data_IF_156914295488
#
_entry.id   IF_156914295488
#
_cell.length_a   1.000
_cell.length_b   1.000
_cell.length_c   1.000
_cell.angle_alpha   90.00
_cell.angle_beta   90.00
_cell.angle_gamma   90.00
#
_symmetry.space_group_name_H-M   'P 1'
#
loop_
_entity.id
_entity.type
_entity.pdbx_description
1 polymer ?
#
# COMPACT_ATOMS: atom_id res chain seq x y z
N UNK A 1 11.03 -1.22 -24.24
CA UNK A 1 12.10 -2.30 -23.88
C UNK A 1 12.12 -3.54 -23.88
N UNK A 2 12.06 -4.55 -24.24
CA UNK A 2 12.05 -6.12 -24.00
C UNK A 2 12.80 -6.17 -23.24
N UNK A 3 12.09 -6.48 -21.60
CA UNK A 3 13.84 -6.55 -20.65
C UNK A 3 13.29 -8.15 -20.49
N UNK A 4 14.62 -8.81 -20.49
CA UNK A 4 14.18 -10.90 -19.77
C UNK A 4 15.10 -10.65 -18.82
N UNK A 5 14.69 -11.38 -18.00
CA UNK A 5 15.26 -11.85 -16.64
C UNK A 5 15.87 -13.24 -17.07
N UNK A 6 17.31 -13.74 -17.39
CA UNK A 6 18.00 -15.04 -17.27
C UNK A 6 17.87 -15.43 -16.33
N UNK A 7 17.67 -17.24 -15.92
CA UNK A 7 18.48 -17.31 -14.87
C UNK A 7 18.17 -18.80 -15.02
N UNK A 8 18.98 -19.50 -14.55
CA UNK A 8 18.72 -21.07 -14.59
C UNK A 8 17.39 -21.98 -13.73
N UNK A 9 16.62 -22.30 -14.73
CA UNK A 9 15.98 -23.17 -14.02
C UNK A 9 14.09 -22.35 -14.15
N UNK A 10 14.34 -21.13 -15.01
CA UNK A 10 12.93 -20.67 -15.58
C UNK A 10 12.22 -21.81 -16.64
N UNK A 11 10.85 -21.54 -15.96
CA UNK A 11 10.09 -22.22 -16.86
C UNK A 11 10.15 -21.78 -18.38
N UNK A 12 9.14 -22.35 -19.15
CA UNK A 12 8.90 -21.54 -20.55
C UNK A 12 7.38 -22.00 -20.54
N UNK A 13 6.81 -22.69 -20.09
CA UNK A 13 5.27 -23.40 -19.96
C UNK A 13 4.81 -23.42 -18.62
N UNK A 14 5.06 -22.55 -17.73
CA UNK A 14 4.25 -22.23 -16.66
C UNK A 14 3.05 -22.46 -16.26
N UNK A 15 2.08 -22.21 -17.14
CA UNK A 15 0.30 -22.26 -16.97
C UNK A 15 0.01 -23.92 -16.83
N UNK A 16 0.83 -24.42 -18.05
CA UNK A 16 0.23 -25.81 -18.51
C UNK A 16 1.06 -26.82 -17.27
N UNK A 17 1.94 -26.47 -16.64
CA UNK A 17 2.99 -27.61 -15.44
C UNK A 17 2.46 -27.46 -13.94
N UNK A 18 1.08 -26.07 -14.11
CA UNK A 18 0.99 -26.22 -12.50
C UNK A 18 -0.79 -27.33 -12.13
N UNK A 19 -0.60 -27.85 -11.39
CA UNK A 19 -1.97 -28.92 -11.26
C UNK A 19 -3.19 -28.01 -10.61
N UNK A 20 -4.45 -28.26 -10.73
CA UNK A 20 -5.46 -27.81 -9.99
C UNK A 20 -5.24 -28.85 -8.48
N UNK A 21 -6.05 -28.05 -7.74
CA UNK A 21 -6.38 -28.75 -6.31
C UNK A 21 -7.88 -28.86 -6.48
N UNK A 22 -8.62 -29.53 -5.42
CA UNK A 22 -10.00 -29.48 -4.86
C UNK A 22 -10.17 -28.86 -3.64
N UNK A 23 -11.13 -27.44 -3.73
CA UNK A 23 -10.94 -26.82 -2.28
C UNK A 23 -12.32 -27.45 -2.22
N UNK A 24 -12.33 -27.72 -0.78
CA UNK A 24 -13.56 -28.28 0.09
C UNK A 24 -13.84 -27.24 1.38
N UNK A 25 -15.00 -27.27 1.84
CA UNK A 25 -15.47 -26.41 2.79
C UNK A 25 -15.34 -26.92 4.06
N UNK A 26 -14.39 -26.19 4.78
CA UNK A 26 -14.66 -26.75 5.84
C UNK A 26 -15.20 -26.15 7.11
N UNK A 27 -15.79 -24.86 7.50
CA UNK A 27 -16.53 -24.03 7.92
C UNK A 27 -16.69 -22.95 7.20
N UNK A 28 -18.04 -22.94 7.31
CA UNK A 28 -18.94 -21.53 7.12
C UNK A 28 -19.31 -20.27 8.22
N UNK A 29 -18.78 -19.39 8.33
CA UNK A 29 -19.18 -18.31 8.64
C UNK A 29 -19.86 -17.20 8.55
N UNK A 30 -21.07 -16.60 9.26
CA UNK A 30 -22.03 -16.23 9.22
C UNK A 30 -23.24 -16.59 8.38
N UNK A 31 -24.43 -15.73 8.10
CA UNK A 31 -25.75 -16.08 7.43
C UNK A 31 -25.32 -15.71 5.85
N UNK A 32 -25.18 -16.41 5.01
CA UNK A 32 -26.03 -16.17 3.67
C UNK A 32 -26.80 -16.67 2.33
N UNK A 33 -27.37 -16.35 1.91
CA UNK A 33 -28.40 -17.19 1.12
C UNK A 33 -27.35 -18.19 -0.02
N UNK A 34 -27.31 -19.02 -0.43
CA UNK A 34 -26.54 -20.15 -1.05
C UNK A 34 -26.33 -19.73 -2.12
N UNK A 35 -26.75 -18.50 -3.08
CA UNK A 35 -26.33 -18.21 -4.01
C UNK A 35 -25.82 -17.06 -4.43
N UNK A 36 -25.51 -16.33 -2.77
CA UNK A 36 -24.96 -14.69 -2.56
C UNK A 36 -23.15 -14.93 -2.88
N UNK A 37 -22.40 -14.11 -2.81
CA UNK A 37 -20.93 -14.17 -2.85
C UNK A 37 -20.82 -14.03 -1.39
N UNK A 38 -19.76 -14.96 -0.72
CA UNK A 38 -18.89 -15.22 0.10
C UNK A 38 -17.67 -14.97 -0.04
N UNK A 39 -17.17 -14.38 1.53
CA UNK A 39 -15.36 -14.16 1.41
C UNK A 39 -14.85 -15.24 1.56
N UNK A 40 -13.52 -15.66 0.62
CA UNK A 40 -12.58 -16.79 1.12
C UNK A 40 -11.80 -16.90 1.63
N UNK A 41 -11.06 -17.58 2.82
CA UNK A 41 -9.88 -17.54 3.66
C UNK A 41 -9.53 -19.36 3.30
N UNK A 42 -8.69 -19.50 2.49
CA UNK A 42 -8.20 -20.71 1.85
C UNK A 42 -6.97 -21.10 2.85
N UNK A 43 -6.89 -22.12 2.84
CA UNK A 43 -5.49 -22.98 4.01
C UNK A 43 -5.03 -24.23 3.00
N UNK A 44 -3.75 -23.39 2.41
CA UNK A 44 -3.41 -24.42 1.31
C UNK A 44 -1.81 -23.87 0.48
N UNK A 45 -1.15 -24.42 -0.41
CA UNK A 45 -0.07 -23.59 -1.26
C UNK A 45 -1.16 -23.01 -2.42
N UNK A 46 -0.67 -21.75 -2.36
CA UNK A 46 -1.39 -20.46 -3.29
C UNK A 46 -1.25 -20.73 -4.79
N UNK A 47 -0.20 -21.86 -5.43
CA UNK A 47 0.28 -21.70 -6.71
C UNK A 47 -1.24 -22.64 -7.06
N UNK A 48 -1.25 -23.91 -6.60
CA UNK A 48 -2.54 -24.92 -7.34
C UNK A 48 -3.75 -24.05 -6.67
N UNK A 49 -3.90 -23.51 -5.31
CA UNK A 49 -5.07 -23.11 -5.12
C UNK A 49 -5.39 -21.82 -6.28
N UNK A 50 -4.66 -20.86 -6.88
CA UNK A 50 -4.69 -19.67 -8.03
C UNK A 50 -5.10 -20.85 -8.77
N UNK A 51 -4.52 -21.63 -9.31
CA UNK A 51 -4.62 -22.51 -10.67
C UNK A 51 -6.20 -23.03 -10.42
N UNK A 52 -6.67 -23.35 -9.58
CA UNK A 52 -8.28 -23.58 -9.37
C UNK A 52 -9.30 -22.48 -9.62
N UNK A 53 -8.51 -21.61 -8.96
CA UNK A 53 -9.18 -19.96 -8.50
C UNK A 53 -9.42 -19.77 -10.27
N UNK A 54 -8.85 -19.86 -11.33
CA UNK A 54 -8.76 -19.72 -12.69
C UNK A 54 -9.52 -20.10 -13.36
N UNK A 55 -10.29 -21.53 -12.76
CA UNK A 55 -11.57 -22.04 -13.36
C UNK A 55 -12.49 -21.44 -13.25
N UNK A 56 -12.74 -20.66 -12.18
CA UNK A 56 -14.03 -19.47 -11.50
C UNK A 56 -14.30 -18.44 -12.24
N UNK A 57 -15.08 -18.30 -13.57
CA UNK A 57 -15.92 -17.45 -13.68
C UNK A 57 -16.29 -16.11 -13.09
N UNK A 58 -16.34 -15.91 -12.13
CA UNK A 58 -16.52 -14.97 -10.82
C UNK A 58 -15.59 -14.73 -10.51
N UNK A 59 -14.27 -15.02 -10.75
CA UNK A 59 -13.20 -14.65 -9.91
C UNK A 59 -11.63 -14.59 -11.27
N UNK A 60 -11.91 -15.22 -12.21
CA UNK A 60 -10.83 -14.94 -13.33
C UNK A 60 -11.19 -13.32 -14.05
N UNK A 61 -10.24 -12.77 -13.81
CA UNK A 61 -10.14 -11.56 -14.31
C UNK A 61 -11.27 -10.93 -13.42
N UNK A 62 -11.57 -10.44 -12.48
CA UNK A 62 -12.78 -10.28 -11.59
C UNK A 62 -11.73 -9.78 -10.17
N UNK A 63 -10.28 -10.00 -9.78
CA UNK A 63 -9.59 -9.58 -9.02
C UNK A 63 -9.54 -8.05 -9.57
N UNK A 64 -9.81 -7.22 -8.39
CA UNK A 64 -9.39 -5.54 -8.82
C UNK A 64 -8.22 -5.06 -8.34
N UNK A 65 -7.70 -6.07 -6.88
CA UNK A 65 -6.78 -5.19 -6.03
C UNK A 65 -5.86 -6.48 -5.57
N UNK A 66 -4.35 -6.61 -5.72
CA UNK A 66 -3.83 -7.44 -5.38
C UNK A 66 -2.81 -6.98 -4.57
N UNK A 67 -2.65 -7.50 -3.15
CA UNK A 67 -1.42 -7.19 -2.69
C UNK A 67 -1.11 -8.52 -2.04
N UNK A 68 0.43 -8.58 -2.22
CA UNK A 68 1.12 -9.66 -1.50
C UNK A 68 2.48 -8.63 -0.80
N UNK A 69 2.47 -9.76 0.60
CA UNK A 69 4.00 -9.67 1.05
C UNK A 69 4.51 -10.95 0.94
N UNK A 70 5.11 -11.78 -0.23
CA UNK A 70 5.68 -13.00 -0.36
C UNK A 70 7.18 -13.17 0.64
N UNK A 71 7.45 -14.45 1.12
CA UNK A 71 8.89 -14.36 2.23
C UNK A 71 9.76 -13.71 1.08
N UNK A 72 10.74 -13.05 2.06
CA UNK A 72 11.63 -12.43 1.43
C UNK A 72 13.00 -12.87 1.22
N UNK A 73 13.27 -14.34 0.88
CA UNK A 73 14.45 -14.85 0.54
C UNK A 73 15.25 -15.02 1.42
N UNK A 74 15.22 -14.51 3.23
CA UNK A 74 16.02 -14.55 4.10
C UNK A 74 16.76 -15.03 4.69
N UNK A 75 16.59 -16.74 4.24
CA UNK A 75 17.36 -17.78 4.43
C UNK A 75 16.80 -18.14 6.25
N UNK A 76 15.79 -17.91 6.70
CA UNK A 76 15.50 -17.89 7.85
C UNK A 76 14.10 -18.64 8.38
N UNK A 77 13.86 -18.87 9.22
CA UNK A 77 12.81 -19.58 10.14
C UNK A 77 11.99 -18.59 11.16
N UNK A 78 10.59 -18.58 11.05
CA UNK A 78 9.97 -17.42 12.08
C UNK A 78 9.35 -18.33 12.48
N UNK A 79 9.25 -17.96 13.92
CA UNK A 79 8.90 -18.50 15.01
C UNK A 79 7.71 -17.62 15.70
N UNK A 80 6.71 -18.41 16.37
CA UNK A 80 5.50 -17.55 17.35
C UNK A 80 6.04 -18.46 18.75
N UNK A 81 6.19 -17.60 19.60
CA UNK A 81 6.23 -17.87 21.08
C UNK A 81 5.32 -17.96 21.89
N UNK A 82 4.92 -18.81 22.75
CA UNK A 82 3.70 -18.76 23.62
C UNK A 82 3.24 -17.47 24.32
N UNK A 83 4.25 -16.77 24.87
CA UNK A 83 4.20 -15.33 25.27
C UNK A 83 4.11 -14.44 25.01
N UNK A 84 4.96 -14.36 23.52
CA UNK A 84 5.12 -13.33 22.74
C UNK A 84 5.42 -13.62 21.11
N UNK A 85 5.05 -13.19 20.83
CA UNK A 85 5.44 -12.53 18.86
C UNK A 85 6.76 -12.61 18.87
N UNK A 86 7.67 -13.17 18.31
CA UNK A 86 9.16 -12.39 17.69
C UNK A 86 9.10 -13.42 16.10
N UNK A 87 9.74 -11.88 15.48
CA UNK A 87 10.56 -12.09 13.77
C UNK A 87 11.43 -13.18 13.70
N UNK A 88 12.33 -13.11 14.89
CA UNK A 88 13.14 -14.74 14.88
C UNK A 88 13.60 -15.25 16.02
N UNK A 89 13.30 -16.08 16.24
CA UNK A 89 13.37 -17.09 17.73
C UNK A 89 14.15 -18.05 17.67
N UNK A 90 15.20 -17.88 18.68
CA UNK A 90 16.24 -19.13 18.71
C UNK A 90 15.81 -19.94 19.80
N UNK A 91 14.32 -19.72 20.20
CA UNK A 91 13.41 -20.52 21.20
C UNK A 91 13.90 -22.00 20.58
N UNK A 92 13.46 -23.41 21.29
CA UNK A 92 13.56 -24.45 20.47
C UNK A 92 11.95 -25.22 21.01
N UNK A 93 10.82 -23.90 21.70
CA UNK A 93 9.58 -24.39 22.20
C UNK A 93 8.97 -23.43 21.67
N UNK A 94 9.46 -22.67 20.55
CA UNK A 94 8.23 -21.71 19.84
C UNK A 94 8.23 -22.51 18.55
N UNK A 95 6.73 -22.13 17.69
CA UNK A 95 6.11 -22.59 17.25
C UNK A 95 6.36 -22.48 16.12
N UNK A 96 6.74 -23.03 14.84
CA UNK A 96 7.33 -22.51 13.29
C UNK A 96 6.14 -21.84 12.94
N UNK A 97 6.29 -20.37 12.56
CA UNK A 97 5.33 -19.90 11.96
C UNK A 97 5.39 -19.86 10.05
N UNK A 98 6.45 -19.93 9.69
CA UNK A 98 7.02 -20.19 8.16
C UNK A 98 8.46 -20.16 8.38
N UNK A 99 8.68 -21.24 7.06
CA UNK A 99 10.30 -21.16 6.65
C UNK A 99 10.77 -20.00 5.83
N UNK A 100 11.76 -19.26 5.62
CA UNK A 100 11.89 -18.28 4.20
C UNK A 100 13.26 -19.13 3.85
N UNK A 101 13.38 -19.74 3.10
CA UNK A 101 14.43 -20.94 2.68
C UNK A 101 15.11 -20.83 1.26
N UNK A 102 14.04 -20.64 0.10
CA UNK A 102 14.05 -20.32 -1.14
C UNK A 102 15.06 -19.12 -1.61
N UNK A 103 16.43 -19.07 -2.04
CA UNK A 103 16.82 -18.20 -2.37
C UNK A 103 17.54 -17.64 -4.05
N UNK A 104 17.69 -16.86 -4.33
CA UNK A 104 18.11 -16.78 -5.87
C UNK A 104 17.13 -17.21 -6.74
N UNK A 105 17.37 -17.71 -7.63
CA UNK A 105 16.96 -18.68 -8.84
C UNK A 105 15.65 -18.93 -8.95
N UNK A 106 15.84 -19.88 -7.48
CA UNK A 106 14.52 -20.51 -7.65
C UNK A 106 13.52 -19.88 -6.61
N UNK A 107 14.19 -18.42 -5.50
CA UNK A 107 13.08 -17.89 -5.45
C UNK A 107 11.92 -16.85 -6.42
N UNK A 108 12.85 -16.23 -7.91
CA UNK A 108 12.52 -15.69 -8.67
C UNK A 108 11.74 -16.79 -9.46
N UNK A 109 11.74 -17.76 -9.39
CA UNK A 109 10.74 -18.90 -10.27
C UNK A 109 10.05 -19.46 -9.21
N UNK A 110 9.77 -18.90 -7.89
CA UNK A 110 8.66 -19.10 -6.89
C UNK A 110 7.46 -18.11 -7.28
N UNK A 111 8.08 -17.26 -7.12
CA UNK A 111 7.27 -15.57 -7.33
C UNK A 111 6.74 -15.66 -8.74
N UNK A 112 7.69 -16.27 -9.61
CA UNK A 112 6.90 -15.97 -11.22
C UNK A 112 6.01 -16.51 -11.76
N UNK A 113 6.08 -18.24 -11.16
CA UNK A 113 4.97 -18.70 -11.49
C UNK A 113 3.28 -17.90 -10.77
N UNK A 114 3.75 -17.54 -9.26
CA UNK A 114 2.45 -17.19 -8.85
C UNK A 114 1.88 -15.50 -9.04
N UNK A 115 2.81 -15.06 -9.88
CA UNK A 115 2.56 -13.32 -10.50
C UNK A 115 2.09 -13.52 -11.61
N UNK A 116 2.54 -14.82 -12.95
CA UNK A 116 1.60 -14.95 -14.07
C UNK A 116 0.32 -15.49 -13.56
N UNK A 117 0.13 -16.35 -12.11
CA UNK A 117 -1.17 -16.67 -12.03
C UNK A 117 -2.27 -15.35 -11.99
N UNK A 118 -1.66 -14.29 -10.85
CA UNK A 118 -2.23 -13.10 -10.81
C UNK A 118 -2.53 -12.39 -11.82
N UNK A 119 -1.71 -12.20 -12.36
CA UNK A 119 -2.15 -11.30 -13.86
C UNK A 119 -3.07 -11.79 -14.94
N UNK A 120 -3.59 -13.35 -14.67
CA UNK A 120 -4.51 -13.56 -15.56
C UNK A 120 -6.05 -13.30 -14.42
N UNK A 121 -6.08 -13.22 -13.39
CA UNK A 121 -7.18 -13.13 -11.82
C UNK A 121 -7.32 -12.16 -11.93
N UNK A 122 -6.42 -10.78 -12.58
CA UNK A 122 -7.00 -9.45 -12.18
C UNK A 122 -7.88 -9.36 -13.38
N UNK A 123 -8.72 -8.50 -13.06
CA UNK A 123 -9.37 -7.39 -13.97
C UNK A 123 -8.47 -6.84 -15.09
N UNK A 124 -9.19 -6.00 -15.93
CA UNK A 124 -8.39 -5.36 -16.72
C UNK A 124 -7.92 -3.94 -16.43
N UNK A 125 -9.24 -3.63 -15.56
CA UNK A 125 -9.02 -2.01 -14.80
C UNK A 125 -8.39 -2.41 -13.23
N UNK A 126 -7.94 -3.83 -12.81
CA UNK A 126 -6.84 -4.18 -11.85
C UNK A 126 -5.17 -3.47 -11.53
N UNK A 127 -5.25 -3.62 -10.31
CA UNK A 127 -3.52 -3.55 -10.30
C UNK A 127 -3.17 -4.45 -9.05
N UNK A 128 -1.54 -4.38 -9.52
CA UNK A 128 -1.09 -5.59 -7.82
C UNK A 128 0.20 -4.47 -7.29
N UNK A 129 -0.13 -4.78 -6.10
CA UNK A 129 1.33 -3.95 -4.70
C UNK A 129 1.94 -5.57 -4.79
N UNK A 130 3.07 -5.38 -4.67
CA UNK A 130 4.58 -6.57 -4.15
C UNK A 130 5.11 -6.00 -3.64
N UNK A 131 4.77 -6.39 -2.19
CA UNK A 131 5.90 -5.46 -0.87
C UNK A 131 7.16 -6.50 -0.87
N UNK A 132 8.32 -6.02 -1.07
CA UNK A 132 9.40 -7.06 -1.18
C UNK A 132 10.70 -6.13 -0.30
N UNK A 133 11.87 -6.77 0.04
CA UNK A 133 12.95 -6.22 0.59
C UNK A 133 13.49 -5.64 -0.69
N UNK A 134 14.62 -5.21 0.35
CA UNK A 134 15.97 -4.31 -0.88
C UNK A 134 16.65 -4.93 -1.07
N UNK A 135 17.13 -6.41 -1.34
CA UNK A 135 18.01 -7.40 -1.71
C UNK A 135 17.32 -7.88 -3.14
N UNK A 136 15.83 -8.60 -2.74
CA UNK A 136 14.91 -9.13 -4.04
C UNK A 136 14.73 -8.02 -4.72
N UNK A 137 13.74 -6.78 -4.16
CA UNK A 137 13.20 -5.88 -4.86
C UNK A 137 13.66 -5.64 -6.51
N UNK A 138 14.55 -5.54 -6.74
CA UNK A 138 15.36 -4.84 -7.95
C UNK A 138 15.18 -6.19 -8.98
N UNK A 139 15.12 -7.57 -8.95
CA UNK A 139 15.08 -8.54 -9.37
C UNK A 139 13.81 -8.54 -9.80
N UNK A 140 12.68 -8.59 -8.57
CA UNK A 140 11.41 -8.37 -8.49
C UNK A 140 10.67 -7.53 -9.94
N UNK A 141 11.53 -6.33 -10.23
CA UNK A 141 11.04 -5.23 -10.28
C UNK A 141 11.43 -5.53 -12.09
N UNK A 142 12.23 -5.93 -12.33
CA UNK A 142 12.24 -6.68 -13.46
C UNK A 142 11.97 -7.79 -14.31
N UNK A 143 11.22 -8.85 -13.54
CA UNK A 143 10.60 -9.64 -13.67
C UNK A 143 8.95 -8.87 -13.63
N UNK A 144 8.78 -8.58 -12.73
CA UNK A 144 7.01 -7.65 -12.90
C UNK A 144 7.34 -6.88 -14.59
N UNK A 145 8.29 -6.35 -15.17
CA UNK A 145 8.41 -5.72 -16.15
C UNK A 145 7.94 -6.54 -17.57
N UNK A 146 8.64 -7.65 -17.45
CA UNK A 146 8.71 -8.53 -18.15
C UNK A 146 6.79 -9.34 -17.99
N UNK A 147 6.87 -9.73 -17.27
CA UNK A 147 5.17 -10.02 -16.67
C UNK A 147 4.29 -8.73 -17.26
N UNK A 148 3.83 -8.08 -16.43
CA UNK A 148 3.03 -6.78 -16.48
C UNK A 148 2.97 -5.45 -17.64
N UNK A 149 4.47 -5.54 -18.51
CA UNK A 149 5.23 -4.51 -18.82
C UNK A 149 5.58 -3.56 -18.32
N UNK A 150 6.60 -2.95 -18.80
CA UNK A 150 7.06 -1.34 -18.12
C UNK A 150 6.35 -0.17 -18.08
N UNK A 151 5.77 -0.08 -19.05
CA UNK A 151 4.82 1.00 -19.33
C UNK A 151 3.42 0.55 -18.59
N UNK A 152 3.07 -0.58 -17.08
CA UNK A 152 2.10 -0.31 -16.66
C UNK A 152 3.11 -0.56 -15.36
N UNK A 153 4.24 -0.04 -15.09
CA UNK A 153 4.96 0.34 -13.94
C UNK A 153 4.21 1.98 -13.76
N UNK A 154 3.55 1.78 -12.19
CA UNK A 154 3.35 3.00 -11.74
C UNK A 154 4.32 3.78 -10.46
N UNK A 155 4.51 2.75 -9.26
CA UNK A 155 5.59 3.35 -8.59
C UNK A 155 6.00 2.54 -8.10
N UNK A 156 7.97 2.58 -8.11
CA UNK A 156 8.29 2.07 -6.25
C UNK A 156 8.35 2.67 -5.22
N UNK A 157 7.13 2.34 -4.74
CA UNK A 157 6.93 3.29 -3.14
C UNK A 157 8.24 2.98 -1.86
N UNK A 158 8.89 3.57 -1.37
CA UNK A 158 9.80 2.97 -0.59
C UNK A 158 8.62 3.55 0.92
N UNK A 159 8.55 2.13 1.82
CA UNK A 159 8.05 2.04 2.89
C UNK A 159 9.44 2.21 4.32
N UNK A 160 9.33 3.08 4.91
CA UNK A 160 10.06 3.41 6.12
C UNK A 160 8.88 2.43 6.98
N UNK A 161 9.88 0.89 7.85
CA UNK A 161 8.90 -0.02 8.49
C UNK A 161 9.79 0.53 9.80
N UNK A 162 10.71 0.38 10.27
CA UNK A 162 11.09 0.85 11.67
C UNK A 162 11.93 2.57 11.93
N UNK A 163 12.16 2.45 13.07
CA UNK A 163 12.99 3.76 13.71
C UNK A 163 14.66 3.01 13.07
N UNK A 164 15.62 3.98 12.97
CA UNK A 164 16.91 3.62 12.86
C UNK A 164 17.15 3.27 14.02
N UNK A 165 18.10 1.94 13.70
CA UNK A 165 19.12 1.45 15.02
C UNK A 165 20.07 1.64 14.80
N UNK A 166 21.17 2.22 16.36
CA UNK A 166 22.04 2.44 16.49
C UNK A 166 22.86 1.34 16.47
N UNK A 167 23.36 0.87 15.78
CA UNK A 167 24.60 -0.60 16.19
C UNK A 167 25.45 -0.20 15.37
N UNK A 168 26.53 -0.50 15.34
CA UNK A 168 27.83 -0.45 14.40
C UNK A 168 28.07 -1.52 13.12
N UNK A 169 27.82 -1.15 11.79
CA UNK A 169 27.78 -1.76 11.27
C UNK A 169 28.94 -1.52 9.56
N UNK A 170 29.23 -2.27 8.81
CA UNK A 170 29.56 -1.80 7.36
C UNK A 170 28.67 -1.37 6.93
N UNK A 171 28.38 -0.66 6.59
CA UNK A 171 27.33 0.66 5.06
C UNK A 171 26.12 1.02 6.22
N UNK A 172 25.26 1.57 5.67
CA UNK A 172 23.95 2.26 6.20
C UNK A 172 22.86 1.32 6.77
N UNK A 173 22.62 2.06 7.66
CA UNK A 173 21.38 0.92 8.58
C UNK A 173 19.80 1.34 7.49
N UNK A 174 19.56 -0.37 6.68
CA UNK A 174 18.41 -0.80 6.13
C UNK A 174 17.10 -0.31 7.02
N UNK A 175 16.12 0.15 7.12
CA UNK A 175 15.04 0.57 7.58
C UNK A 175 14.04 0.62 6.74
N UNK A 176 14.10 0.51 5.53
CA UNK A 176 12.94 0.53 3.98
C UNK A 176 13.00 -0.50 3.74
N UNK A 177 11.40 -1.27 3.32
CA UNK A 177 11.05 -1.70 2.16
C UNK A 177 10.80 -1.22 0.75
N UNK A 178 10.64 -2.07 -0.36
CA UNK A 178 9.85 -1.28 -1.49
C UNK A 178 8.77 -2.02 -1.72
N UNK A 179 7.74 -1.26 -2.55
CA UNK A 179 6.31 -2.04 -2.99
C UNK A 179 6.23 -1.76 -4.07
N UNK A 180 6.22 -2.44 -4.74
CA UNK A 180 6.25 -1.94 -6.45
C UNK A 180 4.76 -1.87 -6.57
N UNK A 181 3.95 -1.33 -7.70
CA UNK A 181 3.01 -1.01 -7.86
C UNK A 181 2.97 -1.12 -9.44
N UNK A 182 2.06 -1.93 -9.77
CA UNK A 182 1.55 -2.03 -11.05
C UNK A 182 -0.01 -2.09 -11.46
N UNK A 183 -0.15 -1.57 -12.71
CA UNK A 183 -1.69 -2.23 -13.55
C UNK A 183 -1.38 -3.15 -14.27
N UNK A 184 -2.46 -3.96 -14.54
CA UNK A 184 -3.21 -4.61 -15.45
C UNK A 184 -2.76 -4.15 -17.06
N UNK A 185 -3.57 -2.43 -16.95
CA UNK A 185 -3.88 -2.00 -18.19
C UNK A 185 -3.41 -0.55 -17.64
N UNK A 186 -3.64 0.02 -18.91
CA UNK A 186 -3.73 1.76 -18.90
C UNK A 186 -4.81 2.14 -18.19
N UNK A 187 -5.79 1.31 -17.98
CA UNK A 187 -7.22 2.00 -17.56
C UNK A 187 -7.31 1.11 -16.05
N UNK A 188 -6.90 2.06 -15.08
CA UNK A 188 -6.98 0.82 -13.95
C UNK A 188 -7.65 1.63 -13.20
N UNK A 189 -8.14 1.57 -11.94
CA UNK A 189 -9.15 2.22 -10.79
C UNK A 189 -8.06 2.70 -10.14
N UNK A 190 -7.84 3.96 -10.29
CA UNK A 190 -7.28 5.10 -9.24
C UNK A 190 -7.85 6.14 -8.68
N UNK A 191 -8.58 6.28 -7.23
CA UNK A 191 -9.14 7.21 -6.45
C UNK A 191 -8.47 8.14 -5.95
N UNK A 192 -6.87 8.53 -6.06
CA UNK A 192 -6.30 9.20 -5.73
C UNK A 192 -6.04 8.80 -4.45
N UNK A 193 -4.56 8.89 -3.81
CA UNK A 193 -4.40 8.85 -2.26
C UNK A 193 -4.33 10.41 -1.71
N UNK A 194 -4.04 10.46 -0.52
CA UNK A 194 -4.26 12.47 0.38
C UNK A 194 -3.37 11.77 1.82
N UNK A 195 -3.33 12.81 2.25
CA UNK A 195 -2.48 12.93 3.61
C UNK A 195 -3.18 14.05 3.97
N UNK A 196 -3.22 14.06 5.28
CA UNK A 196 -3.71 15.30 6.34
C UNK A 196 -1.99 15.93 7.01
N UNK A 197 -2.14 17.06 6.77
CA UNK A 197 -1.13 17.79 7.81
C UNK A 197 -0.79 17.21 8.93
N UNK A 198 0.23 16.95 9.47
CA UNK A 198 0.51 16.76 11.20
C UNK A 198 0.76 18.54 11.71
N UNK A 199 0.78 18.22 13.33
CA UNK A 199 0.23 19.55 14.02
C UNK A 199 1.82 20.26 13.48
N UNK A 200 2.78 19.41 13.91
CA UNK A 200 4.33 19.85 13.71
C UNK A 200 4.61 20.47 12.22
N UNK A 201 4.28 19.83 11.41
CA UNK A 201 3.85 20.64 9.39
C UNK A 201 3.25 21.39 9.49
N UNK A 202 1.96 21.62 10.02
CA UNK A 202 1.93 22.85 10.04
C UNK A 202 1.96 24.14 11.09
N UNK A 203 3.16 24.08 12.45
CA UNK A 203 3.57 24.99 12.38
C UNK A 203 4.81 25.01 11.90
N UNK A 204 5.59 23.98 10.98
CA UNK A 204 6.73 24.84 10.45
C UNK A 204 6.25 25.51 9.71
N UNK A 205 5.16 24.93 8.40
CA UNK A 205 5.10 25.46 7.03
C UNK A 205 4.00 27.45 7.27
N UNK A 206 3.43 27.18 8.53
CA UNK A 206 2.60 28.14 9.07
C UNK A 206 3.32 29.03 10.47
N UNK A 207 4.65 29.43 10.52
CA UNK A 207 4.98 30.21 11.81
C UNK A 207 4.34 31.27 12.63
N UNK A 208 3.57 31.84 11.81
CA UNK A 208 2.95 33.05 12.10
C UNK A 208 1.27 33.03 13.09
N UNK A 209 1.09 33.35 13.79
CA UNK A 209 -0.20 33.30 14.21
C UNK A 209 -0.55 35.04 14.19
N UNK A 210 -2.09 35.26 13.96
CA UNK A 210 -2.64 36.29 13.60
C UNK A 210 -2.80 36.95 15.15
N UNK A 211 -3.89 38.18 15.39
CA UNK A 211 -4.86 38.60 16.40
C UNK A 211 -5.99 37.15 17.08
N UNK A 212 -6.66 36.83 15.68
CA UNK A 212 -7.20 35.90 16.32
C UNK A 212 -6.80 34.01 16.67
N UNK A 213 -5.50 34.02 16.39
CA UNK A 213 -4.93 33.03 17.01
C UNK A 213 -4.87 32.13 16.16
N UNK A 214 -5.18 32.35 14.84
CA UNK A 214 -5.47 31.64 12.92
C UNK A 214 -3.58 31.33 12.87
N UNK A 215 -3.34 30.52 12.60
CA UNK A 215 -2.15 30.33 12.05
C UNK A 215 -1.67 31.21 10.20
N UNK A 216 -0.43 31.40 10.24
CA UNK A 216 -0.48 31.80 9.13
C UNK A 216 0.95 31.71 7.92
N UNK A 217 1.33 32.11 7.08
CA UNK A 217 2.47 32.27 6.39
C UNK A 217 2.05 33.38 4.89
N UNK A 218 3.01 34.00 4.84
CA UNK A 218 3.49 34.53 3.86
C UNK A 218 4.02 34.47 2.72
N UNK A 219 3.34 34.92 1.48
CA UNK A 219 3.83 34.77 -0.34
C UNK A 219 4.32 36.39 -0.52
N UNK A 220 5.47 36.55 -1.64
CA UNK A 220 5.43 37.94 -2.16
C UNK A 220 4.15 37.95 -2.92
N UNK A 221 3.53 39.44 -2.59
CA UNK A 221 2.88 39.86 -4.12
C UNK A 221 3.34 39.95 -5.58
N UNK A 222 4.13 39.84 -5.83
CA UNK A 222 4.86 39.91 -7.23
C UNK A 222 5.79 38.64 -7.69
N UNK A 223 5.50 38.51 -8.75
CA UNK A 223 6.26 37.13 -9.61
C UNK A 223 7.47 37.91 -10.27
N UNK A 224 8.63 37.20 -10.94
CA UNK A 224 9.43 37.17 -11.89
C UNK A 224 8.90 37.96 -13.36
N UNK A 225 9.42 38.62 -13.93
CA UNK A 225 9.17 38.92 -15.46
C UNK A 225 8.91 40.50 -15.24
N UNK A 226 8.56 41.20 -16.18
CA UNK A 226 7.90 42.76 -16.36
C UNK A 226 7.43 43.04 -17.10
N UNK A 227 5.42 43.40 -16.63
CA UNK A 227 4.75 43.62 -17.57
C UNK A 227 4.22 45.39 -17.53
N UNK A 228 5.00 45.73 -18.57
CA UNK A 228 4.65 47.17 -19.18
C UNK A 228 3.72 47.96 -18.92
N UNK A 229 2.76 47.01 -19.86
CA UNK A 229 1.52 47.64 -20.31
C UNK A 229 0.50 46.82 -19.70
N UNK A 230 0.25 45.70 -18.74
CA UNK A 230 -0.65 45.45 -18.36
C UNK A 230 -1.35 45.36 -16.87
N UNK A 231 -2.14 45.32 -16.48
CA UNK A 231 -3.00 45.88 -14.92
C UNK A 231 -1.89 45.30 -13.55
N UNK A 232 -0.91 44.49 -14.19
CA UNK A 232 -0.30 44.01 -13.18
C UNK A 232 1.24 44.53 -13.08
N UNK A 233 1.73 45.32 -13.92
CA UNK A 233 2.60 46.92 -13.90
C UNK A 233 2.55 48.24 -13.34
N UNK A 234 1.20 48.22 -12.60
CA UNK A 234 0.48 49.15 -12.82
C UNK A 234 1.08 49.57 -11.25
N UNK A 235 1.08 50.77 -11.20
CA UNK A 235 1.17 51.06 -9.47
C UNK A 235 0.17 51.00 -8.09
N UNK A 236 0.01 50.01 -7.28
CA UNK A 236 -0.73 50.09 -6.39
C UNK A 236 -0.37 51.04 -5.01
N UNK A 237 -1.16 51.86 -4.98
CA UNK A 237 -0.90 52.82 -3.71
C UNK A 237 0.46 53.81 -4.11
N UNK A 238 1.04 54.07 -4.91
CA UNK A 238 2.16 55.01 -5.68
C UNK A 238 3.19 53.81 -5.21
N UNK A 239 3.19 52.52 -5.46
CA UNK A 239 4.34 51.55 -4.78
C UNK A 239 4.06 50.82 -6.41
N UNK A 240 5.14 50.95 -7.10
CA UNK A 240 5.47 50.07 -8.04
C UNK A 240 6.06 48.44 -8.09
N UNK A 241 5.59 47.57 -8.79
CA UNK A 241 6.25 46.16 -8.47
C UNK A 241 7.72 46.55 -8.30
N UNK A 242 8.43 45.28 -8.22
CA UNK A 242 10.40 45.40 -8.03
C UNK A 242 10.55 45.30 -9.04
N UNK A 243 11.52 46.25 -9.67
CA UNK A 243 12.30 45.88 -10.70
C UNK A 243 12.67 44.37 -11.58
N UNK A 244 12.38 44.14 -12.42
CA UNK A 244 12.38 42.82 -12.85
C UNK A 244 11.13 41.75 -12.67
N UNK A 245 9.96 42.50 -11.93
CA UNK A 245 9.01 41.95 -11.72
C UNK A 245 7.68 42.44 -11.55
N UNK A 246 6.78 41.48 -11.46
CA UNK A 246 4.82 42.28 -11.80
C UNK A 246 4.32 42.19 -10.35
N UNK A 247 3.18 42.44 -10.62
CA UNK A 247 2.00 41.87 -9.17
C UNK A 247 1.71 40.71 -9.52
N UNK A 248 1.43 39.96 -8.73
CA UNK A 248 0.47 38.67 -8.89
C UNK A 248 -0.81 39.15 -9.29
N UNK A 249 -1.64 40.26 -8.81
CA UNK A 249 -2.67 40.55 -8.80
C UNK A 249 -2.98 41.92 -9.63
N UNK A 250 -3.65 42.66 -10.51
CA UNK A 250 -3.92 44.21 -10.61
C UNK A 250 -4.18 44.78 -9.20
N UNK A 251 -3.75 46.34 -9.04
CA UNK A 251 -4.22 47.08 -8.04
C UNK A 251 -5.78 46.72 -7.33
N UNK A 252 -6.77 46.70 -8.08
CA UNK A 252 -7.80 46.34 -7.36
C UNK A 252 -8.10 45.30 -6.53
N UNK A 253 -7.64 44.15 -7.21
CA UNK A 253 -7.67 43.13 -5.86
C UNK A 253 -6.76 43.13 -5.53
N UNK A 254 -5.61 43.43 -5.38
CA UNK A 254 -4.27 44.03 -3.92
C UNK A 254 -5.52 44.73 -3.09
N UNK A 255 -5.80 45.76 -3.61
CA UNK A 255 -6.87 46.07 -2.45
C UNK A 255 -8.06 46.08 -1.88
N UNK A 256 -8.31 44.97 -2.44
CA UNK A 256 -9.94 43.85 -2.19
C UNK A 256 -8.86 43.04 -1.11
N UNK A 257 -7.58 42.40 -1.17
CA UNK A 257 -6.99 41.55 -0.14
C UNK A 257 -6.76 42.28 0.92
N UNK A 258 -5.82 44.05 0.92
CA UNK A 258 -5.39 44.86 2.05
C UNK A 258 -7.10 44.81 3.35
N UNK A 259 -7.92 45.49 2.03
CA UNK A 259 -8.89 45.59 2.63
C UNK A 259 -9.59 44.38 3.70
N UNK A 260 -9.80 43.09 3.00
CA UNK A 260 -9.75 41.70 4.00
C UNK A 260 -9.19 41.36 5.28
N UNK A 261 -7.79 42.49 5.16
CA UNK A 261 -6.37 41.80 6.41
C UNK A 261 -5.57 40.86 5.83
N UNK A 262 -5.85 41.05 4.54
CA UNK A 262 -4.90 39.32 3.58
C UNK A 262 -3.67 39.64 3.37
N UNK A 263 -3.05 41.06 3.75
CA UNK A 263 -1.48 41.79 2.94
C UNK A 263 -0.81 42.17 4.79
N UNK A 264 -0.24 41.57 4.53
CA UNK A 264 0.99 42.03 5.40
C UNK A 264 2.51 42.99 4.87
N UNK A 265 2.94 43.29 5.41
CA UNK A 265 4.16 44.27 4.87
C UNK A 265 5.50 43.84 5.35
N UNK A 266 6.68 43.80 4.59
CA UNK A 266 7.55 42.97 4.67
C UNK A 266 8.45 44.16 5.49
N UNK A 267 9.20 44.27 6.36
CA UNK A 267 10.08 45.34 6.67
C UNK A 267 11.03 45.83 5.69
N UNK A 268 10.99 45.32 4.34
CA UNK A 268 11.81 46.17 3.18
C UNK A 268 10.22 47.06 2.34
N UNK A 269 8.99 46.87 2.94
CA UNK A 269 7.98 47.54 2.41
C UNK A 269 7.45 46.96 1.28
N UNK A 270 7.84 45.92 1.01
CA UNK A 270 7.11 44.61 -0.16
C UNK A 270 5.69 43.88 0.34
N UNK A 271 4.54 43.94 -0.18
CA UNK A 271 3.52 43.77 0.50
C UNK A 271 3.52 41.80 -0.08
N UNK A 272 2.88 41.03 1.29
CA UNK A 272 2.83 40.02 1.44
C UNK A 272 1.23 39.50 1.44
N UNK A 273 1.14 38.56 0.83
CA UNK A 273 -0.29 37.83 1.04
C UNK A 273 -0.19 36.52 2.09
N UNK A 274 -1.08 36.83 2.83
CA UNK A 274 -1.24 36.09 3.76
C UNK A 274 -1.76 34.61 3.75
N UNK A 275 -1.70 33.00 4.27
CA UNK A 275 -2.52 32.30 3.57
C UNK A 275 -2.36 31.53 4.82
N UNK A 276 -3.80 31.17 5.21
CA UNK A 276 -3.92 31.08 6.49
C UNK A 276 -3.59 28.96 6.15
N UNK A 277 -3.49 28.40 7.98
CA UNK A 277 -3.23 27.15 7.74
C UNK A 277 -4.65 26.51 7.43
N UNK A 278 -5.51 26.52 8.10
CA UNK A 278 -7.16 26.32 8.47
C UNK A 278 -7.66 26.04 6.55
N UNK A 279 -7.44 26.92 5.93
CA UNK A 279 -7.70 27.16 4.02
C UNK A 279 -6.93 26.77 3.58
N UNK A 280 -5.82 26.78 3.66
CA UNK A 280 -5.00 25.55 3.52
C UNK A 280 -4.91 23.95 3.52
N UNK A 281 -5.08 23.71 4.73
CA UNK A 281 -5.54 22.33 4.62
C UNK A 281 -6.93 21.59 4.20
N UNK A 282 -7.67 22.61 3.81
CA UNK A 282 -8.48 22.39 2.99
C UNK A 282 -8.49 21.84 1.53
N UNK A 283 -7.36 22.04 1.31
CA UNK A 283 -6.74 21.24 0.23
C UNK A 283 -5.80 20.19 0.42
N UNK A 284 -6.65 19.30 -0.50
CA UNK A 284 -5.91 17.79 -0.70
C UNK A 284 -4.31 17.65 -0.84
N UNK A 285 -3.38 17.05 0.48
CA UNK A 285 -2.40 16.73 -0.30
C UNK A 285 -2.05 15.48 -0.88
N UNK A 286 -1.66 15.42 -2.04
CA UNK A 286 -1.62 14.00 -3.16
C UNK A 286 -0.68 13.27 -1.93
N UNK A 287 -0.52 12.70 -1.80
CA UNK A 287 0.37 10.98 -0.90
C UNK A 287 1.40 11.40 -2.14
N UNK A 288 2.80 11.04 -1.53
CA UNK A 288 4.15 10.51 -2.46
C UNK A 288 4.43 9.66 -2.27
N UNK A 289 5.53 8.92 -2.86
CA UNK A 289 5.99 7.86 -2.65
C UNK A 289 6.99 6.97 -1.37
N UNK A 290 7.26 7.95 -0.73
CA UNK A 290 7.92 7.77 0.60
C UNK A 290 6.79 7.95 1.71
N UNK A 291 6.26 6.43 1.97
CA UNK A 291 5.70 6.13 3.02
C UNK A 291 6.33 6.06 4.73
N UNK A 292 6.22 6.42 5.23
CA UNK A 292 6.10 6.44 7.15
C UNK A 292 5.10 5.15 7.38
N UNK A 293 4.84 4.02 7.24
CA UNK A 293 4.15 2.94 8.14
C UNK A 293 5.08 2.02 8.96
N UNK A 294 5.11 2.51 9.97
CA UNK A 294 6.26 1.61 10.62
C UNK A 294 5.55 0.19 11.24
N UNK A 295 6.25 -0.81 11.26
CA UNK A 295 5.70 -1.66 12.11
C UNK A 295 4.84 -1.89 13.00
N UNK A 296 3.77 -2.63 13.84
CA UNK A 296 3.08 -2.79 14.60
C UNK A 296 4.13 -2.94 15.63
N UNK A 297 4.33 -2.60 16.76
CA UNK A 297 5.31 -2.82 18.36
C UNK A 297 4.85 -4.29 18.69
N UNK A 298 3.58 -4.65 19.25
CA UNK A 298 3.15 -6.07 19.18
C UNK A 298 1.96 -6.61 18.03
N UNK A 299 3.00 -7.46 17.06
CA UNK A 299 2.74 -7.67 16.42
C UNK A 299 1.84 -9.31 16.72
N UNK A 300 0.39 -9.46 15.68
CA UNK A 300 -0.33 -10.81 16.24
C UNK A 300 0.48 -11.83 16.04
N UNK A 301 1.35 -11.53 14.92
CA UNK A 301 2.03 -12.36 13.55
C UNK A 301 3.18 -12.20 13.27
N UNK A 302 4.43 -12.95 13.23
CA UNK A 302 5.56 -12.47 13.02
C UNK A 302 5.46 -11.51 11.53
N UNK A 303 6.19 -10.55 10.87
CA UNK A 303 5.90 -9.40 10.34
C UNK A 303 4.67 -8.66 9.67
N UNK A 304 3.94 -8.61 10.82
CA UNK A 304 2.38 -8.40 10.44
C UNK A 304 2.68 -6.64 10.33
N UNK A 305 1.53 -6.55 9.16
CA UNK A 305 1.63 -5.32 8.53
C UNK A 305 1.21 -4.21 9.14
N UNK A 306 0.86 -2.91 8.37
CA UNK A 306 0.83 -1.91 8.84
C UNK A 306 -0.96 -1.97 8.64
N UNK A 307 -1.70 -2.01 9.24
CA UNK A 307 -3.19 -1.83 8.75
C UNK A 307 -3.73 -0.68 7.79
N UNK A 308 -2.88 0.59 8.70
CA UNK A 308 -3.24 1.87 7.90
C UNK A 308 -2.85 1.90 6.56
N UNK A 309 -1.24 1.47 6.43
CA UNK A 309 -1.16 1.14 5.26
C UNK A 309 -1.95 0.65 3.87
N UNK A 310 -2.19 -0.99 4.75
CA UNK A 310 -3.14 -1.57 3.60
C UNK A 310 -4.35 -0.38 3.26
N UNK A 311 -4.85 0.25 4.20
CA UNK A 311 -6.31 1.00 4.00
C UNK A 311 -6.48 1.83 2.97
N UNK A 312 -4.84 2.31 2.93
CA UNK A 312 -4.51 3.61 2.21
C UNK A 312 -4.28 2.68 0.44
N UNK A 313 -4.01 1.86 0.43
CA UNK A 313 -3.70 0.81 -1.16
C UNK A 313 -4.90 0.73 -1.28
N UNK A 314 -5.62 0.05 -0.60
CA UNK A 314 -7.40 -0.98 -0.68
C UNK A 314 -7.95 0.79 -1.18
N UNK A 315 -7.85 1.37 -0.80
CA UNK A 315 -8.81 2.71 -0.49
C UNK A 315 -8.67 3.63 -2.67
N UNK A 316 -7.43 3.23 -2.51
CA UNK A 316 -6.54 3.99 -3.80
C UNK A 316 -7.07 3.23 -5.06
N UNK A 317 -6.83 1.65 -5.13
CA UNK A 317 -6.74 1.16 -5.88
C UNK A 317 -8.26 0.11 -5.79
N UNK A 318 -9.20 0.42 -5.11
CA UNK A 318 -10.52 -0.46 -5.47
C UNK A 318 -11.53 0.52 -5.30
N UNK A 319 -13.09 -0.04 -5.11
CA UNK A 319 -14.02 0.71 -4.87
C UNK A 319 -14.70 -0.11 -4.28
N UNK A 320 -16.09 0.27 -3.16
CA UNK A 320 -16.81 -1.14 -2.67
C UNK A 320 -17.30 -2.20 -3.59
N UNK A 321 -17.97 -2.99 -3.07
CA UNK A 321 -17.42 -4.77 -3.57
C UNK A 321 -17.03 -5.10 -4.36
N UNK A 322 -15.54 -4.39 -4.50
CA UNK A 322 -14.61 -4.99 -5.55
C UNK A 322 -13.57 -6.04 -4.67
N UNK A 323 -13.60 -7.08 -5.65
CA UNK A 323 -12.44 -8.21 -5.40
C UNK A 323 -11.07 -7.82 -5.20
N UNK A 324 -10.50 -8.19 -3.63
CA UNK A 324 -9.09 -7.62 -3.24
C UNK A 324 -8.88 -9.00 -3.29
N UNK A 325 -7.38 -9.41 -3.14
CA UNK A 325 -6.97 -10.90 -3.21
C UNK A 325 -5.51 -10.94 -2.86
N UNK A 326 -5.13 -11.16 -1.42
CA UNK A 326 -4.17 -11.89 -0.62
C UNK A 326 -3.35 -13.40 -0.93
N UNK A 327 -2.72 -14.00 -1.53
CA UNK A 327 -2.14 -15.06 -1.83
C UNK A 327 -1.10 -15.15 -0.38
N UNK A 328 -0.88 -14.33 0.33
CA UNK A 328 0.54 -14.86 1.61
C UNK A 328 -0.17 -14.01 2.52
N UNK A 329 -1.43 -14.14 3.11
CA UNK A 329 -2.12 -13.58 3.25
C UNK A 329 -1.47 -13.30 5.44
N UNK A 330 -0.52 -13.99 5.40
CA UNK A 330 -0.28 -14.48 6.70
C UNK A 330 -1.07 -14.02 8.20
N UNK A 331 -0.67 -12.63 8.75
CA UNK A 331 -1.66 -12.14 9.94
C UNK A 331 -3.43 -11.83 9.41
N UNK A 332 -3.76 -11.80 7.98
CA UNK A 332 -4.84 -11.19 7.33
C UNK A 332 -4.99 -9.50 7.41
N UNK A 333 -3.92 -8.72 7.50
CA UNK A 333 -4.21 -7.62 7.56
C UNK A 333 -4.94 -7.14 6.14
N UNK A 334 -4.28 -7.43 5.39
CA UNK A 334 -5.10 -7.07 3.97
C UNK A 334 -6.42 -7.08 3.63
N UNK A 335 -6.77 -8.26 4.57
CA UNK A 335 -8.51 -9.00 4.59
C UNK A 335 -8.98 -8.17 5.25
N UNK A 336 -8.49 -8.09 6.39
CA UNK A 336 -9.14 -7.13 7.64
C UNK A 336 -9.59 -5.56 6.59
N UNK A 337 -8.31 -5.53 6.50
CA UNK A 337 -8.76 -3.80 5.39
C UNK A 337 -9.88 -3.76 4.40
N UNK A 338 -9.55 -4.63 3.74
CA UNK A 338 -10.29 -4.91 2.65
C UNK A 338 -12.27 -5.08 3.05
N UNK A 339 -12.27 -5.86 4.35
CA UNK A 339 -13.41 -6.12 4.99
C UNK A 339 -14.24 -4.84 5.84
N UNK A 340 -13.42 -4.21 6.44
CA UNK A 340 -13.51 -2.68 7.04
C UNK A 340 -13.76 -1.71 5.84
N UNK A 341 -13.02 -1.91 5.00
CA UNK A 341 -13.73 -0.98 3.66
C UNK A 341 -14.59 -1.20 3.01
N UNK A 342 -15.37 -2.07 3.13
CA UNK A 342 -16.62 -2.54 2.07
C UNK A 342 -16.20 -3.52 0.76
N UNK A 343 -14.86 -3.91 0.83
CA UNK A 343 -14.77 -5.19 -0.52
C UNK A 343 -14.86 -6.46 -0.27
N UNK A 344 -15.08 -7.24 -0.99
CA UNK A 344 -15.02 -8.35 -1.41
C UNK A 344 -13.69 -8.84 -1.43
N UNK A 345 -13.30 -10.27 -0.70
CA UNK A 345 -11.67 -10.65 -0.08
C UNK A 345 -11.83 -11.93 -0.60
N UNK A 346 -11.07 -12.43 -1.04
CA UNK A 346 -9.65 -14.15 -0.68
C UNK A 346 -8.27 -13.82 -0.15
N UNK A 347 -8.40 -14.92 0.42
CA UNK A 347 -7.22 -14.44 1.33
C UNK A 347 -6.46 -16.28 1.46
N UNK A 348 -5.24 -16.35 1.09
CA UNK A 348 -4.75 -17.76 1.13
C UNK A 348 -3.26 -17.96 1.75
N UNK A 349 -3.23 -18.95 2.18
CA UNK A 349 -1.72 -19.07 3.23
C UNK A 349 -1.58 -20.48 3.45
N UNK A 350 -0.32 -20.74 3.34
CA UNK A 350 -0.22 -22.64 4.04
C UNK A 350 0.27 -22.88 5.34
N UNK A 351 0.05 -21.67 5.83
CA UNK A 351 0.91 -21.52 7.58
C UNK A 351 -0.61 -21.62 8.53
N UNK A 352 -0.95 -22.97 9.12
CA UNK A 352 -2.06 -23.45 9.97
C UNK A 352 -2.05 -22.32 10.88
N UNK A 353 -1.06 -21.38 11.46
CA UNK A 353 -1.22 -20.41 12.57
C UNK A 353 -1.27 -18.84 11.60
N UNK A 354 -0.98 -18.78 10.29
CA UNK A 354 -1.29 -17.72 9.73
C UNK A 354 -2.86 -18.00 9.53
N UNK A 355 -3.80 -18.99 9.25
CA UNK A 355 -4.92 -19.20 9.29
C UNK A 355 -5.97 -18.73 10.68
N UNK A 356 -5.09 -19.63 11.87
CA UNK A 356 -5.95 -19.18 13.24
C UNK A 356 -5.67 -18.07 13.65
N UNK A 357 -4.50 -17.08 13.25
CA UNK A 357 -4.97 -15.96 13.53
C UNK A 357 -5.37 -15.12 12.78
N UNK A 358 -5.27 -15.07 11.37
CA UNK A 358 -6.74 -14.37 10.25
C UNK A 358 -7.84 -14.54 11.29
N UNK A 359 -7.95 -15.79 10.94
CA UNK A 359 -10.09 -16.19 11.68
C UNK A 359 -10.33 -15.28 13.19
N UNK A 360 -9.18 -15.57 13.81
CA UNK A 360 -9.60 -14.66 14.83
C UNK A 360 -9.24 -13.39 14.82
N UNK A 361 -8.72 -12.66 14.07
CA UNK A 361 -9.15 -11.28 13.55
C UNK A 361 -10.00 -11.05 12.63
N UNK A 362 -10.58 -11.52 11.99
CA UNK A 362 -11.46 -11.11 11.69
C UNK A 362 -12.95 -11.48 12.71
N UNK A 363 -13.25 -12.27 13.72
CA UNK A 363 -14.08 -12.93 14.44
C UNK A 363 -14.51 -11.58 15.25
N UNK A 364 -13.24 -11.02 15.47
CA UNK A 364 -12.92 -10.04 16.43
C UNK A 364 -13.67 -8.58 16.04
N UNK A 365 -13.48 -8.37 14.50
CA UNK A 365 -14.52 -7.48 13.86
C UNK A 365 -15.87 -7.41 14.59
N UNK A 366 -16.16 -6.15 14.78
CA UNK A 366 -17.75 -5.91 15.32
C UNK A 366 -19.19 -6.63 14.34
N UNK A 367 -18.11 -6.58 13.19
CA UNK A 367 -19.13 -6.75 11.86
C UNK A 367 -18.19 -7.48 10.62
N UNK A 368 -18.34 -8.88 10.18
CA UNK A 368 -17.80 -9.28 9.27
C UNK A 368 -18.86 -9.68 8.32
N UNK A 369 -18.76 -9.34 7.21
CA UNK A 369 -19.16 -10.12 6.19
C UNK A 369 -19.18 -11.40 5.95
N UNK A 370 -20.12 -12.84 5.62
CA UNK A 370 -20.30 -13.53 5.62
C UNK A 370 -18.88 -13.85 4.67
N UNK A 371 -18.51 -15.42 5.26
CA UNK A 371 -16.88 -16.26 4.25
C UNK A 371 -17.12 -17.30 4.88
N UNK A 372 -15.98 -18.10 4.13
CA UNK A 372 -15.97 -19.72 4.10
C UNK A 372 -14.09 -19.94 4.04
N UNK A 373 -14.19 -20.71 5.19
CA UNK A 373 -12.94 -21.47 5.49
C UNK A 373 -12.94 -22.71 4.15
N UNK A 374 -11.75 -22.22 3.28
CA UNK A 374 -11.91 -23.56 2.63
C UNK A 374 -10.60 -24.49 3.25
N UNK A 375 -10.58 -25.75 2.81
CA UNK A 375 -8.97 -26.46 2.90
C UNK A 375 -8.51 -26.80 1.47
N UNK A 376 -7.41 -26.70 0.63
CA UNK A 376 -6.69 -26.43 -0.65
C UNK A 376 -5.72 -26.62 -0.62
N UNK A 377 -5.43 -27.97 0.58
CA UNK A 377 -4.09 -28.81 0.40
C UNK A 377 -3.79 -30.09 0.12
N UNK A 378 -4.91 -30.67 -0.32
CA UNK A 378 -5.05 -31.76 -0.83
C UNK A 378 -4.86 -33.01 0.56
N UNK A 379 -4.56 -32.35 1.76
CA UNK A 379 -4.27 -32.97 3.60
C UNK A 379 -5.90 -32.76 3.56
N UNK A 380 -5.50 -34.09 5.20
CA UNK A 380 -6.26 -33.57 6.14
C UNK A 380 -6.15 -32.17 6.29
N UNK A 381 -7.41 -31.28 7.24
CA UNK A 381 -6.76 -30.31 8.49
C UNK A 381 -5.34 -30.60 9.46
N UNK A 382 -4.60 -29.34 9.66
CA UNK A 382 -3.67 -29.74 10.58
C UNK A 382 -4.83 -29.86 12.18
N UNK A 383 -4.51 -30.46 13.23
CA UNK A 383 -5.07 -30.61 14.47
C UNK A 383 -4.52 -29.03 15.07
N UNK A 384 -4.41 -28.44 14.97
CA UNK A 384 -4.46 -27.25 15.27
C UNK A 384 -4.96 -26.24 14.94
N UNK A 385 -5.44 -26.30 13.76
CA UNK A 385 -6.82 -25.48 13.41
C UNK A 385 -8.20 -26.67 13.51
N UNK A 386 -7.75 -27.69 13.55
CA UNK A 386 -9.47 -28.19 14.18
C UNK A 386 -9.88 -27.95 15.42
N UNK A 387 -8.98 -27.53 16.42
CA UNK A 387 -9.43 -26.92 17.98
C UNK A 387 -9.61 -25.74 17.86
N UNK A 388 -9.37 -24.97 17.08
CA UNK A 388 -10.10 -23.45 16.72
C UNK A 388 -11.13 -23.41 15.88
N UNK A 389 -11.58 -24.29 15.53
CA UNK A 389 -12.84 -24.35 14.78
C UNK A 389 -13.92 -24.94 15.51
#
# INVERSE_FOLDING_TARGET
MDVELVYKGKDKEVLANIPSISLSEVKRFGSSLLDEWHNMLIFGDNLPVMKTLMSRSDIKGQVRLVYIDPPFSTNQEFRVGVSRTSTVSSSREDQTAYQDLLVGSEYLEFLRKRLILLKELLADDGSIYVHIDWKMGHYVKVLMDEIFGQEHFINDITRIKCNPKNFKRKGYGNIKDMILFYSKTDNFVWNGSYMSYTKQQLERLFPKVDKDGRRYTTTPLHAPGETKNGPTGQPWRGILPPKGRHWRYPPEVLEQLDKQGLIEWSKTGNPRKKIYADEYVKKKIYRQDIWEFKDPQYPSYPTEKNLKMLKVIVEASSNKEDLVLDCFAGSGTTLIAAEQLGRRWIGIDNSPKAIEVTLKRLLALKKVRPFILYNGSGEPLPKTLQEVL
#
